data_IF_098034918463
#
_entry.id   IF_098034918463
#
_cell.length_a   1.000
_cell.length_b   1.000
_cell.length_c   1.000
_cell.angle_alpha   90.00
_cell.angle_beta   90.00
_cell.angle_gamma   90.00
#
_symmetry.space_group_name_H-M   'P 1'
#
loop_
_entity.id
_entity.type
_entity.pdbx_description
1 polymer ?
#
# COMPACT_ATOMS: atom_id res chain seq x y z
N UNK A 1 1.10 -41.88 32.61
CA UNK A 1 0.55 -39.94 33.18
C UNK A 1 -0.87 -39.96 31.93
N UNK A 2 -2.10 -40.21 32.37
CA UNK A 2 -3.22 -40.00 31.44
C UNK A 2 -3.83 -39.12 30.72
N UNK A 3 -2.79 -37.76 31.21
CA UNK A 3 -3.11 -36.58 30.84
C UNK A 3 -2.72 -36.46 30.04
N UNK A 4 -1.49 -36.24 29.40
CA UNK A 4 -0.66 -35.52 28.38
C UNK A 4 -1.63 -36.80 26.62
N UNK A 5 -2.34 -35.73 26.66
CA UNK A 5 -2.94 -36.28 25.06
C UNK A 5 -2.19 -35.30 23.59
N UNK A 6 -0.94 -34.99 24.22
CA UNK A 6 -0.14 -34.14 23.16
C UNK A 6 -1.11 -33.62 21.74
N UNK A 7 -1.89 -32.89 22.10
CA UNK A 7 -3.24 -32.08 21.49
C UNK A 7 -3.82 -33.02 20.24
N UNK A 8 -3.44 -34.77 20.52
CA UNK A 8 -3.68 -34.87 19.23
C UNK A 8 -3.36 -35.31 18.00
N UNK A 9 -1.32 -34.28 18.08
CA UNK A 9 -0.65 -34.11 16.77
C UNK A 9 0.79 -34.95 17.52
N UNK A 10 0.55 -35.91 18.40
CA UNK A 10 1.78 -36.48 18.47
C UNK A 10 1.72 -37.56 19.49
N UNK A 11 2.43 -38.03 20.30
CA UNK A 11 2.97 -38.98 20.61
C UNK A 11 3.38 -39.00 22.31
N UNK A 12 2.79 -39.72 23.46
CA UNK A 12 3.60 -39.14 24.70
C UNK A 12 4.97 -40.66 24.89
N UNK A 13 6.32 -39.77 25.13
CA UNK A 13 7.17 -40.08 25.75
C UNK A 13 7.39 -40.96 26.74
N UNK A 14 7.18 -42.61 26.82
CA UNK A 14 6.85 -42.92 28.55
C UNK A 14 7.70 -42.89 29.52
N UNK A 15 8.94 -42.36 29.00
CA UNK A 15 9.69 -42.24 30.10
C UNK A 15 9.90 -40.89 30.94
N UNK A 16 9.60 -40.02 30.24
CA UNK A 16 10.10 -37.95 30.68
C UNK A 16 8.70 -37.47 30.72
N UNK A 17 7.78 -38.42 30.38
CA UNK A 17 6.18 -37.73 29.75
C UNK A 17 6.00 -36.61 28.94
N UNK A 18 7.29 -36.34 28.26
CA UNK A 18 7.10 -35.43 26.80
C UNK A 18 6.51 -35.94 25.52
N UNK A 19 6.09 -34.68 25.09
CA UNK A 19 5.32 -35.09 24.11
C UNK A 19 6.44 -35.12 22.80
N UNK A 20 6.39 -36.16 21.71
CA UNK A 20 7.28 -36.25 20.03
C UNK A 20 5.60 -35.78 18.89
N UNK A 21 6.15 -34.77 19.01
CA UNK A 21 5.19 -33.57 18.18
C UNK A 21 5.49 -34.77 16.66
N UNK A 22 4.20 -34.79 15.85
CA UNK A 22 4.61 -35.13 14.51
C UNK A 22 4.82 -34.20 13.98
N UNK A 23 5.39 -33.94 12.54
CA UNK A 23 6.40 -33.11 11.69
C UNK A 23 5.88 -32.17 11.38
N UNK A 24 4.63 -31.64 11.46
CA UNK A 24 4.01 -30.20 10.93
C UNK A 24 3.80 -29.40 12.36
N UNK A 25 3.95 -29.87 13.53
CA UNK A 25 3.83 -29.51 14.84
C UNK A 25 4.60 -29.49 15.82
N UNK A 26 4.98 -28.39 17.14
CA UNK A 26 6.09 -28.50 17.78
C UNK A 26 5.06 -28.04 19.57
N UNK A 27 6.29 -27.45 19.96
CA UNK A 27 5.67 -27.39 21.30
C UNK A 27 5.56 -28.51 22.59
N UNK A 28 5.65 -28.32 23.50
CA UNK A 28 5.98 -28.93 24.48
C UNK A 28 4.77 -29.97 24.73
N UNK A 29 3.62 -29.88 24.16
CA UNK A 29 2.13 -30.76 24.13
C UNK A 29 1.95 -30.35 22.29
N UNK A 30 2.97 -30.43 21.84
CA UNK A 30 2.11 -29.97 20.43
C UNK A 30 1.15 -29.23 19.41
N UNK A 31 1.33 -28.36 20.60
CA UNK A 31 -0.17 -27.20 20.40
C UNK A 31 0.40 -25.88 19.71
N UNK A 32 1.18 -26.07 18.80
CA UNK A 32 1.76 -24.73 18.09
C UNK A 32 2.47 -25.48 17.01
N UNK A 33 2.69 -24.88 15.94
CA UNK A 33 3.17 -25.37 14.58
C UNK A 33 4.50 -25.91 14.31
N UNK A 34 5.08 -26.42 13.72
CA UNK A 34 6.82 -26.20 13.38
C UNK A 34 7.23 -25.60 12.89
N UNK A 35 8.38 -25.59 12.80
CA UNK A 35 9.11 -24.74 11.51
C UNK A 35 8.73 -24.76 10.41
N UNK A 36 8.63 -23.43 9.09
CA UNK A 36 7.55 -23.43 8.38
C UNK A 36 6.20 -23.57 8.05
N UNK A 37 5.66 -24.03 8.82
CA UNK A 37 4.47 -24.35 9.32
C UNK A 37 3.27 -23.23 10.35
N UNK A 38 2.14 -23.42 9.57
CA UNK A 38 1.54 -22.34 10.57
C UNK A 38 -0.38 -22.53 10.53
N UNK A 39 -1.03 -21.59 11.04
CA UNK A 39 -2.51 -21.80 10.91
C UNK A 39 -2.98 -23.07 11.73
N UNK A 40 -2.06 -23.27 13.39
CA UNK A 40 -2.86 -24.01 14.51
C UNK A 40 -4.00 -23.66 14.31
N UNK A 41 -5.29 -24.96 14.78
CA UNK A 41 -4.76 -26.19 14.59
C UNK A 41 -4.52 -26.99 13.63
N UNK A 42 -4.77 -26.68 12.94
CA UNK A 42 -4.52 -27.65 10.88
C UNK A 42 -3.01 -26.89 10.62
N UNK A 43 -1.70 -27.24 10.64
CA UNK A 43 -0.74 -27.03 10.72
C UNK A 43 -0.34 -27.09 9.62
N UNK A 44 -0.61 -26.21 8.22
CA UNK A 44 0.05 -26.62 7.20
C UNK A 44 0.87 -25.87 6.75
N UNK A 45 2.27 -26.64 5.61
CA UNK A 45 3.84 -26.13 5.24
C UNK A 45 2.94 -25.07 4.12
N UNK A 46 3.64 -23.61 3.92
CA UNK A 46 3.56 -22.57 2.56
C UNK A 46 4.32 -23.27 1.40
N UNK A 47 3.65 -23.67 0.37
CA UNK A 47 4.39 -23.93 -1.03
C UNK A 47 4.24 -22.69 -1.93
N UNK A 48 5.15 -21.71 -1.79
CA UNK A 48 5.37 -20.53 -2.40
C UNK A 48 4.44 -20.56 -4.37
N UNK A 49 4.33 -21.60 -4.58
CA UNK A 49 3.60 -21.69 -6.23
C UNK A 49 2.35 -22.15 -5.97
N UNK A 50 2.09 -22.74 -4.75
CA UNK A 50 0.57 -22.98 -4.41
C UNK A 50 0.01 -21.50 -3.70
N UNK A 51 0.39 -21.48 -2.61
CA UNK A 51 -0.30 -20.58 -1.35
C UNK A 51 0.05 -19.03 -2.25
N UNK A 52 0.98 -18.90 -2.57
CA UNK A 52 1.54 -17.31 -3.09
C UNK A 52 1.05 -16.84 -4.60
N UNK A 53 1.00 -18.32 -5.24
CA UNK A 53 0.69 -18.41 -7.03
C UNK A 53 1.86 -18.04 -7.35
N UNK A 54 3.11 -18.31 -7.03
CA UNK A 54 4.44 -18.16 -7.51
C UNK A 54 4.81 -16.97 -7.60
N UNK A 55 4.01 -16.09 -6.95
CA UNK A 55 4.35 -14.27 -6.90
C UNK A 55 4.15 -13.87 -4.96
N UNK A 56 5.35 -14.00 -4.54
CA UNK A 56 5.21 -13.99 -3.47
C UNK A 56 6.84 -14.74 -2.86
N UNK A 57 6.91 -14.72 -1.20
CA UNK A 57 7.32 -15.64 -0.24
C UNK A 57 6.65 -15.99 1.20
N UNK A 58 6.58 -16.66 1.56
CA UNK A 58 5.69 -17.09 2.96
C UNK A 58 6.67 -16.44 4.16
N UNK A 59 5.61 -15.86 4.65
CA UNK A 59 6.69 -15.30 5.85
C UNK A 59 6.46 -16.21 7.31
N UNK A 60 7.19 -16.04 8.24
CA UNK A 60 7.00 -16.97 9.39
C UNK A 60 5.15 -17.15 10.39
N UNK A 61 4.51 -16.45 9.89
CA UNK A 61 3.24 -16.63 9.91
C UNK A 61 2.03 -16.94 9.09
N UNK A 62 2.75 -17.27 7.95
CA UNK A 62 2.12 -18.26 6.68
C UNK A 62 1.42 -16.81 5.80
N UNK A 63 1.29 -16.39 5.72
CA UNK A 63 1.34 -14.90 4.75
C UNK A 63 2.00 -15.02 3.79
N UNK A 64 1.66 -14.47 2.86
CA UNK A 64 2.34 -13.91 1.58
C UNK A 64 3.22 -12.44 1.63
N UNK A 65 4.08 -12.23 1.18
CA UNK A 65 4.88 -11.45 1.25
C UNK A 65 4.82 -11.44 -0.36
N UNK A 66 4.30 -10.50 -1.16
CA UNK A 66 4.38 -10.46 -2.46
C UNK A 66 5.26 -9.89 -3.16
N UNK A 67 5.54 -10.30 -4.49
CA UNK A 67 6.51 -9.71 -5.04
C UNK A 67 5.68 -8.19 -5.59
N UNK A 68 6.70 -7.52 -6.15
CA UNK A 68 6.58 -5.83 -7.01
C UNK A 68 5.47 -6.35 -7.50
N UNK A 69 4.29 -5.16 -7.61
CA UNK A 69 2.86 -5.48 -8.66
C UNK A 69 1.57 -6.56 -8.38
N UNK A 70 2.13 -7.86 -7.21
CA UNK A 70 1.06 -8.28 -6.85
C UNK A 70 0.81 -7.99 -5.53
N UNK A 71 -0.29 -8.10 -4.74
CA UNK A 71 -1.55 -8.24 -3.78
C UNK A 71 -2.42 -8.99 -3.48
N UNK A 72 -2.81 -9.22 -2.27
CA UNK A 72 -3.65 -10.29 -1.60
C UNK A 72 -3.02 -11.00 -1.34
N UNK A 73 -3.92 -11.86 0.10
CA UNK A 73 -3.36 -13.39 0.87
C UNK A 73 -2.32 -14.26 0.28
N UNK A 74 -2.64 -14.38 -1.18
CA UNK A 74 -1.81 -15.33 -1.61
C UNK A 74 -1.49 -14.33 -3.29
N UNK A 75 -0.92 -13.39 -3.05
CA UNK A 75 -0.37 -12.75 -4.53
C UNK A 75 -1.49 -12.75 -6.23
N UNK A 76 -2.66 -13.08 -5.56
CA UNK A 76 -3.00 -13.40 -6.72
C UNK A 76 -4.07 -12.53 -8.04
N UNK A 77 -3.24 -10.80 -6.93
CA UNK A 77 -4.24 -10.16 -7.58
C UNK A 77 -2.88 -8.61 -7.79
N UNK A 78 -3.41 -8.20 -8.99
CA UNK A 78 -2.26 -7.04 -9.63
C UNK A 78 -2.49 -5.98 -8.17
N UNK A 79 -0.95 -5.71 -7.98
CA UNK A 79 -1.22 -4.11 -7.30
C UNK A 79 -1.60 -3.05 -7.83
N UNK A 80 -2.39 -1.99 -7.65
CA UNK A 80 -3.11 -0.80 -8.01
C UNK A 80 -2.84 -0.18 -8.95
N UNK A 81 -1.26 -0.36 -9.92
CA UNK A 81 -0.66 0.17 -10.71
C UNK A 81 -0.43 -0.73 -11.71
N UNK A 82 -0.86 -1.98 -11.71
CA UNK A 82 -0.69 -3.10 -12.68
C UNK A 82 -1.66 -4.00 -12.64
N UNK A 83 -1.93 -4.23 -14.05
CA UNK A 83 -3.26 -5.20 -14.50
C UNK A 83 -2.31 -6.06 -16.06
N UNK A 84 -4.11 -7.22 -15.80
CA UNK A 84 -3.20 -8.37 -16.58
C UNK A 84 -3.03 -9.04 -15.78
N UNK A 85 -3.28 -9.65 -15.13
CA UNK A 85 -2.73 -10.93 -13.95
C UNK A 85 -3.13 -12.30 -15.10
N UNK A 86 -1.98 -12.81 -15.37
CA UNK A 86 -1.18 -13.32 -14.09
C UNK A 86 0.63 -12.55 -14.17
N UNK A 87 0.28 -11.67 -15.54
CA UNK A 87 2.10 -10.87 -15.79
C UNK A 87 1.82 -9.48 -14.86
N UNK A 88 0.59 -9.59 -14.32
CA UNK A 88 0.36 -8.10 -13.50
C UNK A 88 1.82 -6.89 -14.59
N UNK A 89 0.90 -6.04 -15.84
CA UNK A 89 2.33 -5.65 -16.26
C UNK A 89 1.89 -3.97 -15.96
N UNK A 90 2.62 -3.02 -15.24
CA UNK A 90 2.61 -1.59 -14.55
C UNK A 90 1.83 -0.77 -16.07
N UNK A 91 1.00 -0.19 -15.73
CA UNK A 91 0.12 0.77 -15.99
C UNK A 91 0.57 2.02 -16.60
N UNK A 92 1.51 2.31 -15.87
CA UNK A 92 2.04 4.09 -16.32
C UNK A 92 1.25 5.17 -15.50
N UNK A 93 -0.10 5.06 -15.27
CA UNK A 93 -1.07 5.76 -14.82
C UNK A 93 -1.00 5.86 -13.22
N UNK A 94 -0.69 6.83 -12.80
CA UNK A 94 -0.58 7.48 -11.58
C UNK A 94 -1.95 7.80 -11.03
N UNK A 95 -2.55 7.40 -9.68
CA UNK A 95 -3.77 7.68 -9.50
C UNK A 95 -4.04 8.56 -7.98
N UNK A 96 -4.64 9.36 -8.12
CA UNK A 96 -4.99 10.47 -7.47
C UNK A 96 -6.18 10.02 -5.91
N UNK A 97 -6.12 10.36 -5.12
CA UNK A 97 -6.96 10.08 -4.05
C UNK A 97 -7.07 11.44 -3.42
N UNK A 98 -8.52 12.04 -3.26
CA UNK A 98 -8.65 13.31 -2.78
C UNK A 98 -9.93 13.39 -1.91
N UNK A 99 -9.60 14.18 -1.04
CA UNK A 99 -10.32 14.16 0.54
C UNK A 99 -10.60 15.58 0.72
N UNK A 100 -11.64 16.35 1.26
CA UNK A 100 -13.15 15.80 0.45
C UNK A 100 -12.69 15.19 -0.78
N UNK A 101 -13.78 14.24 -1.39
CA UNK A 101 -14.33 13.71 -3.05
C UNK A 101 -14.81 15.06 -3.60
N UNK A 102 -14.72 16.17 -3.12
CA UNK A 102 -15.75 17.54 -3.46
C UNK A 102 -14.73 18.53 -2.71
N UNK A 103 -13.56 18.84 -3.77
CA UNK A 103 -12.89 20.13 -2.60
C UNK A 103 -13.74 21.59 -2.54
N UNK A 104 -13.19 22.23 -1.62
CA UNK A 104 -14.13 23.69 -1.50
C UNK A 104 -12.96 24.76 -0.94
N UNK A 105 -13.69 25.71 -2.27
CA UNK A 105 -12.67 26.86 -2.28
C UNK A 105 -12.34 27.09 -0.53
N UNK A 106 -11.11 27.63 -0.53
CA UNK A 106 -10.33 28.49 0.97
C UNK A 106 -10.77 27.24 2.17
N UNK A 107 -10.57 26.10 1.47
CA UNK A 107 -10.66 24.96 2.77
C UNK A 107 -9.52 24.02 2.14
N UNK A 108 -8.58 23.16 2.81
CA UNK A 108 -7.68 22.11 2.95
C UNK A 108 -8.06 20.72 2.30
N UNK A 109 -8.06 20.38 1.48
CA UNK A 109 -8.13 19.16 0.24
C UNK A 109 -6.70 18.69 0.45
N UNK A 110 -7.10 17.35 1.06
CA UNK A 110 -5.48 16.67 0.92
C UNK A 110 -5.71 15.63 -0.21
N UNK A 111 -4.52 15.21 -0.82
CA UNK A 111 -4.27 14.66 -2.50
C UNK A 111 -3.06 13.61 -1.84
N UNK A 112 -3.76 12.69 -2.29
CA UNK A 112 -2.31 11.71 -1.85
C UNK A 112 -2.18 10.61 -3.35
N UNK A 113 -0.69 11.14 -3.46
CA UNK A 113 -0.37 10.43 -5.11
C UNK A 113 -0.16 9.18 -5.04
N UNK A 114 -0.76 8.03 -5.32
CA UNK A 114 -0.23 6.69 -5.39
C UNK A 114 0.30 6.17 -6.55
N UNK A 115 2.26 5.82 -6.45
CA UNK A 115 2.58 5.55 -7.54
C UNK A 115 4.29 4.94 -7.21
N UNK A 116 5.09 3.77 -7.95
CA UNK A 116 6.55 3.38 -7.49
C UNK A 116 7.27 4.76 -8.50
N UNK A 117 7.98 5.61 -7.62
CA UNK A 117 8.84 6.00 -8.27
C UNK A 117 9.01 7.40 -8.01
N UNK A 118 8.44 8.00 -7.06
CA UNK A 118 8.30 9.47 -6.41
C UNK A 118 9.82 9.58 -5.43
N UNK A 119 10.57 10.21 -5.82
CA UNK A 119 12.25 10.57 -5.30
C UNK A 119 11.85 11.73 -4.40
N UNK A 120 13.21 12.42 -3.91
CA UNK A 120 13.25 13.71 -3.54
C UNK A 120 14.06 14.43 -4.44
N UNK A 121 13.49 15.71 -5.38
CA UNK A 121 13.50 16.64 -5.86
C UNK A 121 12.79 15.99 -7.40
N UNK A 122 11.60 15.31 -7.12
CA UNK A 122 10.43 14.88 -8.11
C UNK A 122 9.71 16.08 -7.91
N UNK A 123 9.26 17.02 -9.20
CA UNK A 123 8.62 18.36 -9.34
C UNK A 123 7.30 18.05 -9.51
N UNK A 124 6.40 18.53 -9.10
CA UNK A 124 4.91 18.80 -8.63
C UNK A 124 3.94 20.19 -9.07
N UNK A 125 3.39 20.49 -9.96
CA UNK A 125 2.65 21.62 -10.57
C UNK A 125 1.60 21.36 -10.64
N UNK A 126 0.65 22.39 -9.79
CA UNK A 126 -0.63 22.55 -9.89
C UNK A 126 -0.60 23.98 -11.26
N UNK A 127 -1.75 23.73 -11.83
CA UNK A 127 -2.18 24.34 -12.84
C UNK A 127 -3.25 24.64 -13.23
N UNK A 128 -3.71 25.77 -13.58
CA UNK A 128 -5.25 26.09 -14.50
C UNK A 128 -5.44 25.54 -15.45
N UNK A 129 -6.24 25.58 -15.66
CA UNK A 129 -7.50 25.46 -16.74
C UNK A 129 -6.38 25.59 -18.02
N UNK A 130 -5.11 25.24 -18.16
CA UNK A 130 -4.28 25.36 -19.38
C UNK A 130 -3.52 23.89 -19.70
N UNK A 131 -4.30 23.55 -21.21
CA UNK A 131 -3.76 21.90 -21.62
C UNK A 131 -2.22 21.95 -21.29
N UNK A 132 -1.24 22.77 -20.52
CA UNK A 132 0.23 23.26 -20.87
C UNK A 132 0.38 23.14 -18.88
N UNK A 133 1.34 22.02 -18.98
CA UNK A 133 2.17 22.32 -17.81
C UNK A 133 3.02 23.34 -17.78
N UNK A 134 3.68 24.12 -18.27
CA UNK A 134 4.33 25.42 -18.59
C UNK A 134 3.80 26.65 -18.17
N UNK A 135 2.23 26.63 -18.49
CA UNK A 135 1.51 28.16 -18.44
C UNK A 135 0.39 27.80 -17.07
N UNK A 136 0.17 28.84 -16.70
CA UNK A 136 -0.79 29.03 -15.65
C UNK A 136 -0.27 28.22 -14.68
N UNK A 137 0.90 28.13 -14.30
CA UNK A 137 0.77 27.53 -12.78
C UNK A 137 0.75 28.34 -11.57
N UNK A 138 -0.47 27.73 -10.85
CA UNK A 138 -0.80 28.32 -9.56
C UNK A 138 0.02 28.27 -8.79
N UNK A 139 0.87 27.08 -8.45
CA UNK A 139 1.67 26.63 -7.54
C UNK A 139 2.57 25.51 -8.10
N UNK A 140 4.11 25.32 -7.62
CA UNK A 140 5.24 24.54 -7.85
C UNK A 140 5.49 24.11 -7.02
N UNK A 141 6.23 23.02 -6.70
CA UNK A 141 6.69 22.10 -5.46
C UNK A 141 7.60 20.86 -6.10
N UNK A 142 8.72 20.73 -4.93
CA UNK A 142 9.49 19.66 -5.40
C UNK A 142 9.24 18.94 -3.90
N UNK A 143 9.50 17.19 -4.30
CA UNK A 143 9.86 16.73 -3.00
C UNK A 143 10.79 17.25 -2.33
N UNK A 144 9.94 18.00 -0.70
CA UNK A 144 11.17 18.43 0.29
C UNK A 144 11.97 17.44 0.95
N UNK A 145 13.49 17.44 0.97
CA UNK A 145 14.22 17.59 1.90
C UNK A 145 13.67 18.25 2.70
N UNK A 146 13.68 18.03 4.16
CA UNK A 146 12.71 18.32 5.23
C UNK A 146 13.05 19.60 5.84
N UNK A 147 11.98 20.84 5.23
CA UNK A 147 12.32 22.02 5.76
C UNK A 147 10.55 22.65 4.78
N UNK A 148 9.60 23.68 5.81
CA UNK A 148 8.49 23.75 5.16
C UNK A 148 8.31 25.20 4.59
N UNK A 149 6.84 25.68 3.87
CA UNK A 149 6.91 26.88 3.63
C UNK A 149 6.66 26.94 2.38
N UNK A 150 6.30 27.08 1.66
CA UNK A 150 5.82 28.05 0.20
C UNK A 150 4.11 28.14 0.38
N UNK A 151 3.66 29.51 0.07
CA UNK A 151 2.27 29.62 0.80
C UNK A 151 1.15 28.52 -0.53
N UNK A 152 0.41 28.25 0.45
CA UNK A 152 -1.10 27.62 -0.09
C UNK A 152 -0.77 25.82 0.24
N UNK A 153 0.33 25.12 -0.06
CA UNK A 153 0.38 23.74 0.12
C UNK A 153 0.98 23.48 1.44
N UNK A 154 1.01 22.21 1.65
CA UNK A 154 1.86 21.51 3.11
C UNK A 154 1.81 20.18 2.34
N UNK A 155 3.16 19.59 2.07
CA UNK A 155 3.44 17.87 2.43
C UNK A 155 3.38 17.17 3.42
N UNK A 156 2.46 16.62 3.64
CA UNK A 156 2.11 16.05 4.88
C UNK A 156 3.04 14.50 5.15
N UNK A 157 3.24 14.14 3.91
CA UNK A 157 3.64 12.57 3.81
C UNK A 157 4.43 12.64 2.47
N UNK A 158 5.64 11.74 2.84
CA UNK A 158 6.38 11.13 1.81
C UNK A 158 6.76 9.88 1.74
N UNK A 159 6.13 9.00 1.25
CA UNK A 159 6.80 7.34 1.18
C UNK A 159 6.78 6.58 0.13
N UNK A 160 7.77 5.37 0.00
CA UNK A 160 8.46 5.15 -1.37
C UNK A 160 6.95 4.96 -2.46
N UNK A 161 5.98 4.87 -1.74
CA UNK A 161 5.29 4.43 -2.63
C UNK A 161 4.01 5.71 -2.76
N UNK A 162 4.03 6.39 -1.76
CA UNK A 162 2.72 7.51 -1.60
C UNK A 162 3.29 9.05 -1.61
N UNK A 163 3.10 9.71 -2.08
CA UNK A 163 3.00 11.59 -1.33
C UNK A 163 1.17 12.15 -1.40
N UNK A 164 1.69 12.14 0.09
CA UNK A 164 0.39 12.95 0.64
C UNK A 164 0.59 14.81 0.53
N UNK A 165 -0.31 15.78 0.07
CA UNK A 165 -0.28 17.32 0.31
C UNK A 165 -1.55 17.38 0.73
N UNK A 166 -1.63 18.95 1.26
CA UNK A 166 -3.34 19.35 1.66
C UNK A 166 -2.61 20.53 0.69
N UNK A 167 -3.93 20.59 -0.57
CA UNK A 167 -3.91 21.89 -1.28
C UNK A 167 -5.20 23.17 -0.54
N UNK A 168 -4.83 24.27 -0.50
CA UNK A 168 -6.03 24.78 -0.41
C UNK A 168 -5.94 25.76 -2.10
N UNK A 169 -7.60 25.73 -2.58
CA UNK A 169 -8.04 25.72 -3.33
C UNK A 169 -8.27 27.78 -3.43
N UNK A 170 -7.65 28.61 -4.08
CA UNK A 170 -7.98 29.93 -3.72
C UNK A 170 -9.10 30.35 -4.14
N UNK A 171 -9.72 30.17 -5.39
CA UNK A 171 -10.95 30.51 -5.92
C UNK A 171 -11.55 28.71 -6.53
N UNK A 172 -12.93 28.57 -6.60
CA UNK A 172 -13.86 28.12 -7.12
C UNK A 172 -13.63 27.70 -8.59
N UNK A 173 -13.46 26.63 -8.91
CA UNK A 173 -13.26 26.16 -10.57
C UNK A 173 -12.82 24.66 -11.04
N UNK A 174 -12.26 24.52 -12.01
CA UNK A 174 -11.35 23.39 -12.29
C UNK A 174 -10.15 23.39 -12.45
N UNK A 175 -9.26 22.60 -11.63
CA UNK A 175 -7.76 22.55 -11.59
C UNK A 175 -6.66 21.71 -12.18
N UNK A 176 -5.59 21.30 -12.89
CA UNK A 176 -4.99 20.72 -12.72
C UNK A 176 -3.80 20.43 -12.07
N UNK A 177 -3.28 18.68 -12.10
CA UNK A 177 -2.10 18.66 -10.87
C UNK A 177 -0.67 17.93 -12.71
N UNK A 178 0.04 18.40 -12.47
CA UNK A 178 1.06 17.76 -13.65
C UNK A 178 2.61 17.24 -12.72
N UNK A 179 2.74 16.35 -13.02
CA UNK A 179 3.98 15.65 -12.79
C UNK A 179 5.29 15.35 -13.61
N UNK A 180 6.62 15.69 -13.75
CA UNK A 180 7.49 15.48 -14.91
C UNK A 180 6.78 16.34 -16.33
N UNK A 181 6.21 17.19 -16.45
CA UNK A 181 6.01 18.03 -17.68
C UNK A 181 4.94 17.33 -18.61
N UNK A 182 4.62 15.90 -17.96
CA UNK A 182 3.66 14.91 -18.22
C UNK A 182 2.16 14.93 -17.92
N UNK A 183 1.25 14.96 -18.68
CA UNK A 183 -0.20 15.35 -18.20
C UNK A 183 -0.35 14.17 -17.61
N UNK A 184 -0.17 13.59 -16.27
CA UNK A 184 -1.19 12.56 -15.21
C UNK A 184 -2.29 13.82 -14.81
N UNK A 185 -3.08 14.19 -15.55
CA UNK A 185 -3.95 15.31 -15.45
C UNK A 185 -5.54 14.88 -15.31
N UNK A 186 -5.92 14.57 -14.27
CA UNK A 186 -7.38 14.77 -13.63
C UNK A 186 -7.94 15.93 -12.91
N UNK A 187 -8.66 16.30 -13.81
CA UNK A 187 -9.42 17.93 -13.33
C UNK A 187 -9.82 17.83 -12.05
N UNK A 188 -9.09 18.52 -11.03
CA UNK A 188 -10.25 18.79 -9.75
C UNK A 188 -11.23 19.67 -9.68
N UNK A 189 -12.48 19.83 -9.71
CA UNK A 189 -13.10 20.85 -9.71
C UNK A 189 -13.67 21.59 -7.70
N UNK A 190 -13.02 22.32 -7.44
CA UNK A 190 -13.44 22.91 -6.19
C UNK A 190 -14.94 23.68 -5.99
N UNK A 191 -15.53 22.96 -5.44
CA UNK A 191 -17.00 23.85 -5.94
C UNK A 191 -16.52 25.31 -5.08
N UNK A 192 -17.58 25.98 -4.77
CA UNK A 192 -17.76 27.49 -4.02
C UNK A 192 -17.65 27.18 -2.58
N UNK A 193 -16.97 28.13 -2.20
CA UNK A 193 -16.79 27.40 -0.50
C UNK A 193 -18.20 28.72 -0.22
N UNK A 194 -18.51 27.77 1.27
CA UNK A 194 -19.98 28.36 1.66
C UNK A 194 -19.42 29.70 2.46
N UNK A 195 -19.94 30.85 1.92
CA UNK A 195 -19.51 32.55 2.54
C UNK A 195 -20.19 32.57 3.60
N UNK A 196 -19.64 31.95 4.87
CA UNK A 196 -20.46 32.63 6.23
C UNK A 196 -19.72 33.77 6.89
#
# INVERSE_FOLDING_TARGET
HPLANCSDHGRCNSTDAACICEWAYAGAQCNACGVDHYQYPVCRHCHHLDECHGHGVCNATGFCECEVGYVGEGCDQCDFNYADYPQCTQNGAYVFQVYPSQPVAGSRTLITFHGAGLGVGDSFRLVGMSQDCQSSVLAQFTVPSPDPLDAGLMVVSVAPDRVSLYVVPPEAGTFSICYDQSRTGYGLVASPGAVS
#
